data_IF_247804617895
#
_entry.id   IF_247804617895
#
_cell.length_a   1.000
_cell.length_b   1.000
_cell.length_c   1.000
_cell.angle_alpha   90.00
_cell.angle_beta   90.00
_cell.angle_gamma   90.00
#
_symmetry.space_group_name_H-M   'P 1'
#
loop_
_entity.id
_entity.type
_entity.pdbx_description
1 polymer ?
#
# COMPACT_ATOMS: atom_id res chain seq x y z
N UNK A 1 43.37 -56.11 -3.50
CA UNK A 1 43.20 -54.74 -4.20
C UNK A 1 42.02 -54.53 -4.34
N UNK A 2 40.89 -55.41 -4.44
CA UNK A 2 39.48 -54.56 -4.68
C UNK A 2 38.77 -53.86 -3.55
N UNK A 3 39.04 -54.87 -2.44
CA UNK A 3 38.54 -53.95 -1.13
C UNK A 3 38.60 -52.75 -0.62
N UNK A 4 40.22 -51.86 -1.04
CA UNK A 4 40.94 -50.76 -0.71
C UNK A 4 39.98 -50.00 -2.02
N UNK A 5 39.74 -50.18 -2.65
CA UNK A 5 39.24 -48.96 -4.17
C UNK A 5 37.68 -49.05 -3.71
N UNK A 6 36.73 -50.22 -3.03
CA UNK A 6 35.49 -49.89 -2.72
C UNK A 6 35.41 -49.10 -1.40
N UNK A 7 36.34 -48.98 -0.37
CA UNK A 7 36.08 -48.18 0.90
C UNK A 7 36.16 -47.01 0.43
N UNK A 8 37.76 -46.60 -0.56
CA UNK A 8 38.08 -45.29 -1.00
C UNK A 8 36.60 -44.16 -1.63
N UNK A 9 35.93 -45.44 -2.47
CA UNK A 9 34.91 -44.68 -3.01
C UNK A 9 33.52 -44.54 -2.11
N UNK A 10 33.10 -45.68 -1.35
CA UNK A 10 32.48 -45.06 -0.07
C UNK A 10 32.53 -43.86 0.37
N UNK A 11 33.99 -43.61 1.33
CA UNK A 11 34.36 -42.03 2.18
C UNK A 11 33.68 -41.30 0.88
N UNK A 12 34.27 -41.28 -0.06
CA UNK A 12 34.24 -39.78 -1.15
C UNK A 12 32.58 -40.26 -1.56
N UNK A 13 32.35 -40.85 -1.40
CA UNK A 13 30.59 -40.72 -1.85
C UNK A 13 29.82 -40.26 -0.39
N UNK A 14 29.82 -40.51 0.92
CA UNK A 14 30.18 -39.76 2.10
C UNK A 14 30.17 -38.76 2.04
N UNK A 15 31.48 -38.11 1.94
CA UNK A 15 31.68 -36.59 1.92
C UNK A 15 31.07 -35.99 1.17
N UNK A 16 30.87 -36.17 -0.26
CA UNK A 16 30.17 -35.62 -1.41
C UNK A 16 28.76 -35.54 -0.96
N UNK A 17 27.41 -36.62 -0.28
CA UNK A 17 26.71 -36.71 0.78
C UNK A 17 26.31 -35.49 1.37
N UNK A 18 27.48 -35.26 2.64
CA UNK A 18 27.62 -34.61 3.58
C UNK A 18 28.09 -32.89 3.24
N UNK A 19 28.86 -33.09 2.08
CA UNK A 19 28.78 -31.20 1.45
C UNK A 19 27.35 -30.81 0.59
N UNK A 20 26.73 -31.76 0.24
CA UNK A 20 25.31 -31.30 -0.21
C UNK A 20 24.42 -31.14 0.67
N UNK A 21 24.19 -32.28 1.85
CA UNK A 21 23.52 -31.43 3.13
C UNK A 21 24.13 -30.38 3.29
N UNK A 22 25.36 -29.99 3.62
CA UNK A 22 25.85 -28.93 4.06
C UNK A 22 25.04 -27.27 3.57
N UNK A 23 25.19 -27.78 1.54
CA UNK A 23 25.22 -26.52 1.28
C UNK A 23 23.86 -26.79 0.99
N UNK A 24 22.73 -27.79 1.27
CA UNK A 24 21.46 -27.29 1.40
C UNK A 24 20.98 -26.13 2.77
N UNK A 25 21.59 -27.18 3.90
CA UNK A 25 21.36 -26.71 5.22
C UNK A 25 21.61 -24.69 5.05
N UNK A 26 23.09 -24.28 4.45
CA UNK A 26 23.35 -23.22 4.64
C UNK A 26 22.22 -22.42 3.61
N UNK A 27 21.91 -22.78 2.37
CA UNK A 27 20.84 -22.58 1.58
C UNK A 27 19.32 -21.77 2.75
N UNK A 28 18.77 -23.47 3.85
CA UNK A 28 17.50 -22.76 4.04
C UNK A 28 17.93 -21.56 5.21
N UNK A 29 18.46 -21.75 5.78
CA UNK A 29 19.34 -20.87 6.69
C UNK A 29 18.86 -19.38 6.03
N UNK A 30 19.62 -19.29 5.19
CA UNK A 30 20.05 -17.60 3.98
C UNK A 30 18.84 -17.50 4.16
N UNK A 31 17.81 -18.52 3.72
CA UNK A 31 16.46 -18.07 2.71
C UNK A 31 15.81 -17.83 4.41
N UNK A 32 15.23 -18.25 5.17
CA UNK A 32 14.87 -17.91 6.19
C UNK A 32 15.12 -16.59 7.02
N UNK A 33 16.43 -16.74 7.04
CA UNK A 33 16.89 -14.92 7.17
C UNK A 33 16.55 -14.13 6.07
N UNK A 34 16.47 -14.06 5.08
CA UNK A 34 15.84 -12.82 4.51
C UNK A 34 14.17 -12.90 4.32
N UNK A 35 13.77 -14.45 4.62
CA UNK A 35 11.93 -14.19 5.29
C UNK A 35 11.73 -13.34 6.48
N UNK A 36 12.81 -13.73 7.29
CA UNK A 36 12.44 -12.93 8.72
C UNK A 36 12.78 -11.48 8.73
N UNK A 37 13.87 -10.72 7.59
CA UNK A 37 13.48 -9.38 6.89
C UNK A 37 13.30 -8.83 6.60
N UNK A 38 13.01 -9.52 5.57
CA UNK A 38 11.63 -8.61 4.85
C UNK A 38 10.16 -8.41 5.65
N UNK A 39 10.12 -6.87 5.17
CA UNK A 39 9.33 -6.51 5.63
C UNK A 39 7.56 -6.85 4.91
N UNK A 40 6.77 -7.14 5.76
CA UNK A 40 5.62 -7.63 5.75
C UNK A 40 4.16 -6.89 5.61
N UNK A 41 3.52 -6.77 4.62
CA UNK A 41 2.35 -6.18 4.47
C UNK A 41 0.97 -7.29 4.81
N UNK A 42 0.55 -6.72 5.81
CA UNK A 42 -0.76 -7.44 6.19
C UNK A 42 -2.38 -6.92 5.56
N UNK A 43 -2.37 -5.93 5.00
CA UNK A 43 -3.03 -4.95 4.07
C UNK A 43 -3.02 -3.42 3.81
N UNK A 44 -3.64 -3.28 3.40
CA UNK A 44 -3.92 -1.79 2.25
C UNK A 44 -4.90 -1.05 3.15
N UNK A 45 -4.60 0.42 3.34
CA UNK A 45 -5.39 1.58 3.31
C UNK A 45 -5.17 1.99 2.19
N UNK A 46 -7.30 2.12 2.05
CA UNK A 46 -7.34 2.58 0.69
C UNK A 46 -7.84 3.69 0.31
N UNK A 47 -7.96 4.96 0.16
CA UNK A 47 -8.77 6.36 0.14
C UNK A 47 -9.27 6.22 -1.24
N UNK A 48 -10.64 6.10 -1.23
CA UNK A 48 -11.52 6.52 -2.74
C UNK A 48 -11.86 7.98 -2.82
N UNK A 49 -12.15 8.57 -4.12
CA UNK A 49 -12.96 9.49 -4.48
C UNK A 49 -14.21 9.38 -3.99
N UNK A 50 -15.34 10.42 -3.24
CA UNK A 50 -16.32 10.50 -2.84
C UNK A 50 -17.34 9.92 -4.02
N UNK A 51 -17.73 8.87 -3.44
CA UNK A 51 -19.35 8.58 -4.64
C UNK A 51 -18.78 6.89 -4.85
N UNK A 52 -17.87 6.59 -4.95
CA UNK A 52 -16.93 5.26 -5.57
C UNK A 52 -17.73 4.34 -4.77
N UNK A 53 -18.44 2.65 -5.35
CA UNK A 53 -19.35 2.36 -5.20
C UNK A 53 -18.40 0.90 -5.11
N UNK A 54 -18.92 -0.05 -4.13
CA UNK A 54 -18.35 -1.14 -3.86
C UNK A 54 -17.64 -1.83 -5.00
N UNK A 55 -19.08 -2.37 -5.73
CA UNK A 55 -18.63 -2.56 -7.19
C UNK A 55 -17.44 -2.09 -7.77
N UNK A 56 -17.76 -0.91 -7.99
CA UNK A 56 -16.34 0.00 -8.26
C UNK A 56 -14.79 -0.53 -8.03
N UNK A 57 -14.73 -0.29 -6.31
CA UNK A 57 -13.66 -1.03 -5.88
C UNK A 57 -13.24 -2.82 -6.35
N UNK A 58 -13.93 -3.30 -5.96
CA UNK A 58 -13.65 -4.81 -6.44
C UNK A 58 -13.10 -4.92 -8.07
N UNK A 59 -14.03 -3.76 -9.04
CA UNK A 59 -13.35 -3.87 -10.35
C UNK A 59 -11.69 -3.56 -10.56
N UNK A 60 -11.63 -2.54 -9.15
CA UNK A 60 -10.66 -2.17 -9.66
C UNK A 60 -9.14 -2.96 -8.44
N UNK A 61 -9.91 -3.75 -7.80
CA UNK A 61 -8.32 -4.38 -7.24
C UNK A 61 -8.39 -5.71 -7.89
N UNK A 62 -9.60 -5.97 -8.54
CA UNK A 62 -9.40 -7.35 -9.74
C UNK A 62 -8.68 -7.07 -10.65
N UNK A 63 -8.36 -5.80 -11.46
CA UNK A 63 -7.76 -5.29 -12.14
C UNK A 63 -6.11 -4.96 -11.90
N UNK A 64 -5.64 -5.54 -10.54
CA UNK A 64 -4.59 -4.78 -9.89
C UNK A 64 -3.85 -5.99 -9.77
N UNK A 65 -4.01 -7.97 -10.20
CA UNK A 65 -3.27 -8.83 -10.01
C UNK A 65 -2.92 -8.88 -8.85
N UNK A 66 -3.46 -9.14 -8.51
CA UNK A 66 -3.00 -9.63 -6.61
C UNK A 66 -2.73 -10.93 -6.37
N UNK A 67 -1.47 -11.13 -5.74
CA UNK A 67 -0.67 -11.84 -5.46
C UNK A 67 -1.48 -13.02 -4.48
N UNK A 68 -2.54 -12.73 -3.76
CA UNK A 68 -3.22 -13.86 -2.71
C UNK A 68 -4.41 -12.92 -3.11
N UNK A 69 -5.52 -13.78 -2.15
CA UNK A 69 -6.79 -13.48 -1.91
C UNK A 69 -6.61 -12.37 -0.99
N UNK A 70 -7.93 -12.00 -1.00
CA UNK A 70 -8.05 -10.79 -0.18
C UNK A 70 -9.49 -10.65 0.17
N UNK A 71 -9.73 -9.52 1.73
CA UNK A 71 -10.86 -9.30 2.12
C UNK A 71 -11.71 -7.64 1.97
N UNK A 72 -12.54 -7.21 1.55
CA UNK A 72 -12.50 -5.58 1.49
C UNK A 72 -13.16 -5.53 3.42
N UNK A 73 -12.77 -4.50 3.59
CA UNK A 73 -14.02 -3.98 4.74
C UNK A 73 -14.02 -2.54 4.47
N UNK A 74 -15.37 -2.33 3.68
CA UNK A 74 -15.92 -0.86 3.42
C UNK A 74 -16.33 -0.02 4.80
N UNK A 75 -15.89 1.64 4.42
CA UNK A 75 -16.35 2.19 5.11
C UNK A 75 -15.28 1.91 6.69
N UNK A 76 -14.07 1.74 6.12
CA UNK A 76 -13.26 1.51 7.37
C UNK A 76 -13.12 2.24 8.73
N UNK A 77 -13.15 1.75 10.02
CA UNK A 77 -12.34 2.76 10.74
C UNK A 77 -11.31 2.64 11.60
N UNK A 78 -10.74 1.70 10.71
CA UNK A 78 -8.97 1.43 11.04
C UNK A 78 -8.22 2.99 11.07
N UNK A 79 -8.43 3.84 9.89
CA UNK A 79 -7.74 5.15 9.68
C UNK A 79 -9.21 6.52 9.28
N UNK A 80 -8.26 7.48 9.48
CA UNK A 80 -9.42 8.69 9.25
C UNK A 80 -9.54 8.89 8.06
N UNK A 81 -11.02 8.85 7.75
CA UNK A 81 -11.11 9.82 6.04
C UNK A 81 -10.65 10.69 6.32
N UNK A 82 -10.25 10.83 5.01
CA UNK A 82 -10.00 12.32 5.12
C UNK A 82 -10.69 13.22 3.85
N UNK A 83 -11.30 14.30 4.45
CA UNK A 83 -11.79 15.46 3.56
C UNK A 83 -10.44 15.91 2.63
N UNK A 84 -10.84 16.28 1.08
CA UNK A 84 -10.17 16.63 -0.06
C UNK A 84 -11.55 17.82 -0.55
N UNK A 85 -10.33 18.51 -1.78
CA UNK A 85 -10.92 19.33 -2.29
C UNK A 85 -9.95 19.21 -3.70
N UNK A 86 -11.01 19.00 -4.72
CA UNK A 86 -10.48 19.34 -6.38
C UNK A 86 -10.07 20.63 -7.02
N UNK A 87 -9.22 21.20 -7.54
CA UNK A 87 -8.88 22.36 -7.32
C UNK A 87 -8.21 22.16 -8.92
N UNK A 88 -8.70 23.19 -9.90
CA UNK A 88 -8.10 23.62 -11.74
C UNK A 88 -6.90 24.15 -11.28
N UNK A 89 -6.01 23.80 -12.15
CA UNK A 89 -4.30 23.93 -11.61
C UNK A 89 -3.34 25.19 -11.43
N UNK A 90 -4.94 26.21 -12.50
CA UNK A 90 -4.69 27.43 -12.29
C UNK A 90 -4.37 28.07 -11.15
N UNK A 91 -5.68 28.10 -10.49
CA UNK A 91 -6.37 28.32 -9.26
C UNK A 91 -5.65 27.28 -7.90
N UNK A 92 -4.76 26.60 -7.91
CA UNK A 92 -4.05 25.65 -6.77
C UNK A 92 -3.40 26.21 -5.93
N UNK A 93 -2.48 27.63 -6.95
CA UNK A 93 -1.90 28.05 -5.26
C UNK A 93 -2.40 29.51 -3.97
N UNK A 94 -4.04 30.02 -4.97
CA UNK A 94 -4.40 30.52 -4.82
C UNK A 94 -5.40 30.05 -3.28
N UNK A 95 -5.40 28.73 -3.43
CA UNK A 95 -6.59 27.86 -3.02
C UNK A 95 -5.51 27.58 -1.77
N UNK A 96 -3.75 26.93 -2.23
CA UNK A 96 -3.05 26.79 -1.28
C UNK A 96 -2.68 27.87 -0.35
N UNK A 97 -2.16 28.59 -0.31
CA UNK A 97 -2.50 29.94 0.38
C UNK A 97 -3.10 30.62 0.80
N UNK A 98 -4.84 30.20 0.71
CA UNK A 98 -5.72 30.16 1.86
C UNK A 98 -5.76 28.96 3.05
N UNK A 99 -5.57 27.69 2.61
CA UNK A 99 -5.25 26.82 3.42
C UNK A 99 -4.53 27.02 4.22
N UNK A 100 -3.11 27.69 4.20
CA UNK A 100 -1.81 27.78 4.86
C UNK A 100 -2.34 28.70 6.10
N UNK A 101 -3.24 29.41 6.01
CA UNK A 101 -3.72 30.65 6.95
C UNK A 101 -4.47 29.94 7.77
N UNK A 102 -4.58 28.28 8.27
CA UNK A 102 -5.43 27.43 9.07
C UNK A 102 -4.56 26.89 9.48
N UNK A 103 -4.32 27.07 10.95
CA UNK A 103 -3.27 26.54 12.08
C UNK A 103 -3.21 24.83 11.84
N UNK A 104 -4.25 23.97 11.49
CA UNK A 104 -4.83 23.13 11.52
C UNK A 104 -4.35 22.49 10.28
N UNK A 105 -3.82 23.04 9.20
CA UNK A 105 -3.33 22.53 8.18
C UNK A 105 -1.99 22.24 8.27
N UNK A 106 -1.84 20.98 8.94
CA UNK A 106 -0.40 20.97 9.22
C UNK A 106 0.02 19.87 7.90
N UNK A 107 -0.57 18.85 7.70
CA UNK A 107 0.28 17.73 6.66
C UNK A 107 -1.10 17.62 5.58
N UNK A 108 -0.96 17.48 4.80
CA UNK A 108 -1.82 17.52 3.32
C UNK A 108 -0.80 16.34 2.21
N UNK A 109 -1.55 16.11 1.60
CA UNK A 109 -1.19 15.60 0.16
C UNK A 109 -1.49 16.54 -1.07
N UNK A 110 -1.17 16.81 -1.68
CA UNK A 110 -1.14 16.73 -3.84
C UNK A 110 -1.31 15.70 -4.44
N UNK A 111 -2.18 15.29 -4.71
CA UNK A 111 -2.54 14.47 -6.05
C UNK A 111 -2.60 14.73 -7.35
N UNK A 112 -1.55 15.19 -8.52
CA UNK A 112 -2.05 15.86 -9.53
C UNK A 112 -2.40 14.67 -10.66
N UNK A 113 -3.49 14.98 -11.14
CA UNK A 113 -4.41 14.58 -11.74
C UNK A 113 -4.26 15.54 -13.31
N UNK A 114 -4.06 15.18 -14.58
CA UNK A 114 -3.95 15.80 -15.62
C UNK A 114 -4.12 17.47 -15.38
N UNK A 115 -5.25 17.86 -15.55
CA UNK A 115 -5.06 19.29 -16.01
C UNK A 115 -5.69 19.65 -14.13
N UNK A 116 -5.71 19.01 -13.44
CA UNK A 116 -6.58 19.46 -11.82
C UNK A 116 -5.71 18.85 -10.93
N UNK A 117 -5.38 19.13 -9.73
CA UNK A 117 -5.08 18.83 -8.56
C UNK A 117 -6.12 18.02 -7.25
N UNK A 118 -5.69 17.22 -6.68
CA UNK A 118 -6.62 16.55 -5.82
C UNK A 118 -5.76 17.22 -4.43
N UNK A 119 -6.26 18.02 -3.54
CA UNK A 119 -5.72 18.10 -2.24
C UNK A 119 -6.21 17.44 -1.16
N UNK A 120 -5.82 16.53 -0.01
CA UNK A 120 -5.97 15.78 0.41
C UNK A 120 -5.90 16.64 1.69
N UNK A 121 -6.98 16.96 3.05
CA UNK A 121 -6.83 17.69 3.98
C UNK A 121 -6.39 16.87 4.80
N UNK A 122 -5.58 17.44 6.04
CA UNK A 122 -4.84 16.63 7.58
C UNK A 122 -6.29 15.69 8.22
N UNK A 123 -6.22 14.32 8.45
CA UNK A 123 -7.54 13.63 8.92
C UNK A 123 -8.33 14.43 9.89
N UNK A 124 -7.66 15.14 10.84
CA UNK A 124 -8.68 16.08 11.81
C UNK A 124 -8.74 17.37 11.33
N UNK A 125 -8.41 17.36 10.37
CA UNK A 125 -9.14 18.74 9.75
C UNK A 125 -10.15 19.42 9.71
N UNK A 126 -10.45 20.05 10.66
CA UNK A 126 -12.33 20.47 10.93
C UNK A 126 -12.11 22.11 9.56
N UNK A 127 -12.49 22.02 8.60
CA UNK A 127 -12.54 23.86 8.12
C UNK A 127 -13.50 24.77 8.37
N UNK A 128 -12.47 25.69 8.66
CA UNK A 128 -13.45 26.86 9.25
C UNK A 128 -14.52 27.86 8.24
N UNK A 129 -15.15 28.83 8.28
CA UNK A 129 -16.28 29.71 7.74
C UNK A 129 -15.46 30.21 6.43
N UNK A 130 -14.50 30.35 6.82
CA UNK A 130 -13.58 31.16 5.87
C UNK A 130 -13.25 30.52 4.60
N UNK A 131 -12.61 28.96 5.02
CA UNK A 131 -11.99 28.30 4.22
C UNK A 131 -13.58 28.19 3.27
N UNK A 132 -14.47 27.78 4.17
CA UNK A 132 -15.53 27.50 3.11
C UNK A 132 -16.59 28.33 2.35
N UNK A 133 -16.17 29.44 2.96
CA UNK A 133 -16.51 30.84 1.91
C UNK A 133 -15.41 31.05 0.79
N UNK A 134 -14.20 30.56 1.06
CA UNK A 134 -13.42 31.01 0.25
C UNK A 134 -13.67 29.70 -0.86
N UNK A 135 -14.04 27.98 -0.58
CA UNK A 135 -14.53 27.10 -1.49
C UNK A 135 -16.00 27.40 -2.20
N UNK A 136 -16.76 28.34 -1.33
CA UNK A 136 -18.05 28.31 -2.70
C UNK A 136 -17.74 29.59 -3.33
N UNK A 137 -16.95 30.88 -3.27
CA UNK A 137 -16.12 31.73 -3.93
C UNK A 137 -16.22 31.02 -5.09
N UNK A 138 -15.05 30.17 -5.55
CA UNK A 138 -14.50 29.97 -6.59
C UNK A 138 -15.19 28.41 -6.66
N UNK A 139 -16.16 27.76 -6.83
CA UNK A 139 -16.89 27.10 -7.04
C UNK A 139 -16.60 25.45 -6.91
N UNK A 140 -15.96 25.19 -5.44
CA UNK A 140 -14.94 24.48 -5.20
C UNK A 140 -15.92 23.76 -4.11
N UNK A 141 -15.82 22.39 -3.69
CA UNK A 141 -16.42 21.70 -3.31
C UNK A 141 -15.72 20.69 -2.31
N UNK A 142 -15.75 20.75 -0.86
CA UNK A 142 -15.28 19.74 0.36
C UNK A 142 -16.11 18.34 -0.27
N UNK A 143 -14.97 17.51 -0.08
CA UNK A 143 -15.73 16.24 -0.23
C UNK A 143 -14.90 15.46 0.70
N UNK A 144 -15.78 14.21 1.62
CA UNK A 144 -15.11 13.21 2.03
C UNK A 144 -14.92 11.99 0.98
N UNK A 145 -13.79 11.47 1.45
CA UNK A 145 -13.05 10.04 0.89
C UNK A 145 -14.17 9.21 1.30
N UNK A 146 -14.16 7.84 0.47
CA UNK A 146 -14.45 6.60 1.09
C UNK A 146 -13.19 5.74 1.21
N UNK A 147 -12.58 5.40 2.57
CA UNK A 147 -11.86 4.54 3.31
C UNK A 147 -12.25 3.01 3.07
N UNK A 148 -11.45 2.46 2.44
CA UNK A 148 -11.63 0.87 2.77
C UNK A 148 -10.22 -0.03 2.65
N UNK A 149 -10.34 -0.67 3.80
CA UNK A 149 -8.94 -1.68 3.76
C UNK A 149 -8.77 -3.15 3.62
N UNK A 150 -7.98 -3.09 2.81
CA UNK A 150 -7.95 -4.65 2.30
C UNK A 150 -6.91 -5.23 3.25
N UNK A 151 -7.77 -6.73 3.14
CA UNK A 151 -6.76 -7.37 4.00
C UNK A 151 -6.28 -8.56 2.96
N UNK A 152 -4.65 -8.74 3.18
CA UNK A 152 -4.32 -9.53 2.08
C UNK A 152 -3.50 -10.72 2.83
N UNK A 153 -4.68 -11.50 3.17
CA UNK A 153 -4.60 -12.78 3.20
C UNK A 153 -5.43 -13.82 2.43
N UNK A 154 -4.78 -15.04 2.41
CA UNK A 154 -5.25 -16.55 2.01
C UNK A 154 -5.01 -17.48 3.61
N UNK A 155 -5.49 -18.58 3.23
CA UNK A 155 -6.02 -19.72 4.16
C UNK A 155 -4.33 -19.97 5.28
N UNK A 156 -3.65 -19.55 4.18
CA UNK A 156 -1.88 -20.09 5.01
C UNK A 156 -1.05 -18.97 4.83
N UNK A 157 -1.30 -17.26 4.62
CA UNK A 157 -0.54 -16.55 4.84
C UNK A 157 -1.47 -15.02 4.99
N UNK A 158 -1.19 -14.08 6.19
CA UNK A 158 -1.97 -13.59 6.51
C UNK A 158 -1.02 -11.88 5.62
N UNK A 159 -0.06 -12.00 4.82
CA UNK A 159 0.63 -11.15 4.37
C UNK A 159 1.39 -11.22 3.11
N UNK A 160 1.47 -10.02 2.46
CA UNK A 160 2.48 -9.71 1.14
C UNK A 160 3.85 -9.27 1.62
N UNK A 161 5.02 -10.17 0.40
CA UNK A 161 5.92 -8.95 0.66
C UNK A 161 6.02 -7.68 0.48
N UNK A 162 6.98 -6.82 0.98
CA UNK A 162 6.92 -5.22 0.29
C UNK A 162 7.08 -5.01 -0.76
N UNK A 163 7.64 -5.58 -1.93
CA UNK A 163 7.64 -5.25 -3.17
C UNK A 163 6.36 -5.45 -3.73
N UNK A 164 5.86 -6.91 -3.05
CA UNK A 164 4.23 -7.45 -4.26
C UNK A 164 3.50 -5.83 -3.58
N UNK A 165 3.37 -5.30 -2.08
CA UNK A 165 2.62 -4.35 -2.20
C UNK A 165 3.07 -2.99 -2.51
N UNK A 166 4.61 -2.58 -2.79
CA UNK A 166 4.77 -1.39 -3.81
C UNK A 166 4.17 -1.50 -5.15
N UNK A 167 4.40 -2.54 -5.67
CA UNK A 167 3.93 -2.93 -6.82
C UNK A 167 1.94 -2.79 -6.94
N UNK A 168 1.62 -3.27 -6.44
CA UNK A 168 -0.01 -3.12 -6.13
C UNK A 168 -0.01 -1.82 -5.66
N UNK A 169 0.24 -1.39 -4.87
CA UNK A 169 0.14 0.58 -4.68
C UNK A 169 0.22 1.16 -5.90
N UNK A 170 1.38 1.15 -6.52
CA UNK A 170 1.63 2.05 -7.66
C UNK A 170 0.66 1.57 -8.97
N UNK A 171 -0.13 0.11 -9.00
CA UNK A 171 -1.13 -0.10 -9.99
C UNK A 171 -2.81 0.61 -9.78
N UNK A 172 -2.72 0.58 -7.98
CA UNK A 172 -4.03 1.39 -7.44
C UNK A 172 -3.77 2.49 -7.93
N UNK A 173 -2.55 3.13 -7.72
CA UNK A 173 -2.68 4.44 -7.95
C UNK A 173 -2.58 5.24 -9.26
N UNK A 174 -2.77 4.32 -10.26
CA UNK A 174 -2.89 4.62 -11.78
C UNK A 174 -4.33 5.15 -11.93
N UNK A 175 -5.35 4.30 -10.92
CA UNK A 175 -6.65 4.52 -11.00
C UNK A 175 -6.87 5.81 -11.00
N UNK A 176 -8.04 6.26 -11.55
CA UNK A 176 -8.88 7.75 -11.77
C UNK A 176 -9.30 7.87 -10.22
N UNK A 177 -10.09 6.93 -9.53
CA UNK A 177 -10.77 6.97 -8.32
C UNK A 177 -9.65 6.94 -6.55
N UNK A 178 -9.16 6.13 -6.89
CA UNK A 178 -7.92 5.95 -6.09
C UNK A 178 -6.90 7.25 -6.08
N UNK A 179 -7.13 7.91 -4.80
CA UNK A 179 -6.83 8.88 -4.21
C UNK A 179 -5.39 8.68 -3.55
N UNK A 180 -4.96 7.75 -2.57
CA UNK A 180 -3.96 7.52 -1.85
C UNK A 180 -4.16 6.14 -1.36
N UNK A 181 -3.00 5.17 -1.34
CA UNK A 181 -2.24 3.94 -0.75
C UNK A 181 -1.71 4.11 0.36
N UNK A 182 -1.91 3.31 1.71
CA UNK A 182 -1.23 3.21 2.53
C UNK A 182 -0.94 1.63 2.69
N UNK A 183 0.02 1.77 3.43
CA UNK A 183 0.77 0.05 3.97
C UNK A 183 0.22 -0.34 5.11
N UNK A 184 -0.44 -1.29 5.33
CA UNK A 184 -0.04 -2.00 6.70
C UNK A 184 0.82 -2.99 6.94
N UNK A 185 1.95 -2.43 6.97
CA UNK A 185 3.15 -3.27 7.73
C UNK A 185 3.01 -3.66 8.88
N UNK A 186 3.12 -5.43 9.22
CA UNK A 186 3.14 -6.11 10.40
C UNK A 186 4.49 -5.88 11.04
N UNK A 187 4.72 -4.90 12.26
CA UNK A 187 5.47 -4.83 13.16
C UNK A 187 6.09 -5.77 13.58
N UNK A 188 7.53 -6.12 13.74
CA UNK A 188 8.06 -7.53 14.38
C UNK A 188 8.44 -6.80 15.79
#
# INVERSE_FOLDING_TARGET
>A
MSKIKKENAAVFIFFLTLVVLLGLTIKTSIDMIKETQTPKAGGLYIQFENGTTESEVETILENCNMTVNYTIDYDSDYMLKRDYITVDQDKRMDIMNELRKDENFTYHDEIKKGNYTIIMLPEKFIPDNKLLTTLEKNNLQLKKSILCYIYLRDESKYWIPEKDAVRIKNELEKNEKVLTVGFDFLNY
#
